data_IF_920557460753
#
_entry.id   IF_920557460753
#
_cell.length_a   1.000
_cell.length_b   1.000
_cell.length_c   1.000
_cell.angle_alpha   90.00
_cell.angle_beta   90.00
_cell.angle_gamma   90.00
#
_symmetry.space_group_name_H-M   'P 1'
#
loop_
_entity.id
_entity.type
_entity.pdbx_description
1 polymer ?
#
# COMPACT_ATOMS: atom_id res chain seq x y z
N UNK A 1 -9.80 -43.60 27.54
CA UNK A 1 -10.69 -41.85 26.96
C UNK A 1 -11.12 -41.01 27.86
N UNK A 2 -10.00 -39.65 26.92
CA UNK A 2 -10.05 -38.91 28.09
C UNK A 2 -11.68 -38.02 28.38
N UNK A 3 -11.53 -37.67 29.40
CA UNK A 3 -12.60 -37.23 29.75
C UNK A 3 -13.30 -36.04 28.93
N UNK A 4 -14.90 -36.13 28.67
CA UNK A 4 -15.44 -34.71 27.57
C UNK A 4 -15.06 -33.75 27.88
N UNK A 5 -14.45 -33.00 29.07
CA UNK A 5 -13.97 -31.79 29.20
C UNK A 5 -12.43 -30.82 28.47
N UNK A 6 -11.77 -32.49 28.11
CA UNK A 6 -10.23 -32.20 28.26
C UNK A 6 -9.99 -32.59 26.01
N UNK A 7 -11.06 -33.10 25.83
CA UNK A 7 -11.63 -33.16 24.80
C UNK A 7 -11.96 -31.68 23.92
N UNK A 8 -12.90 -31.01 24.65
CA UNK A 8 -13.63 -29.77 24.01
C UNK A 8 -12.55 -28.40 24.34
N UNK A 9 -11.64 -28.71 25.65
CA UNK A 9 -10.41 -27.49 25.61
C UNK A 9 -9.40 -27.74 24.80
N UNK A 10 -8.74 -28.86 23.93
CA UNK A 10 -8.12 -29.47 22.89
C UNK A 10 -8.67 -28.98 21.67
N UNK A 11 -9.56 -28.89 21.76
CA UNK A 11 -10.15 -28.73 20.09
C UNK A 11 -10.47 -26.96 20.55
N UNK A 12 -10.84 -26.23 21.12
CA UNK A 12 -10.44 -24.78 21.53
C UNK A 12 -9.23 -24.42 21.23
N UNK A 13 -7.96 -24.87 21.78
CA UNK A 13 -6.44 -24.47 21.32
C UNK A 13 -6.27 -24.96 20.15
N UNK A 14 -6.54 -26.12 19.71
CA UNK A 14 -6.36 -26.31 17.84
C UNK A 14 -6.82 -25.64 17.00
N UNK A 15 -8.31 -24.99 17.41
CA UNK A 15 -9.12 -23.96 16.54
C UNK A 15 -8.19 -21.97 16.60
N UNK A 16 -7.90 -21.88 18.08
CA UNK A 16 -7.12 -20.97 18.65
C UNK A 16 -5.63 -20.72 17.46
N UNK A 17 -5.29 -21.99 17.86
CA UNK A 17 -3.51 -22.22 16.95
C UNK A 17 -3.86 -21.91 15.23
N UNK A 18 -4.67 -22.49 15.20
CA UNK A 18 -5.06 -22.15 13.32
C UNK A 18 -5.27 -21.01 13.33
N UNK A 19 -6.57 -20.09 13.62
CA UNK A 19 -6.59 -19.02 13.64
C UNK A 19 -5.34 -17.80 13.68
N UNK A 20 -4.55 -18.31 14.67
CA UNK A 20 -3.47 -17.37 14.79
C UNK A 20 -2.69 -17.99 13.35
N UNK A 21 -2.54 -18.84 12.81
CA UNK A 21 -1.38 -19.32 11.96
C UNK A 21 -2.39 -18.64 10.62
N UNK A 22 -3.31 -18.62 10.16
CA UNK A 22 -4.18 -18.65 9.48
C UNK A 22 -4.02 -16.58 9.25
N UNK A 23 -4.22 -15.83 10.39
CA UNK A 23 -4.72 -14.27 10.60
C UNK A 23 -2.90 -13.84 10.45
N UNK A 24 -1.77 -14.33 11.00
CA UNK A 24 -0.48 -14.01 10.28
C UNK A 24 -0.61 -14.56 9.02
N UNK A 25 -0.71 -15.57 8.44
CA UNK A 25 -0.48 -15.42 6.70
C UNK A 25 -1.40 -14.75 5.97
N UNK A 26 -2.34 -14.28 6.17
CA UNK A 26 -3.40 -13.22 5.58
C UNK A 26 -2.31 -11.46 5.69
N UNK A 27 -2.13 -11.46 6.97
CA UNK A 27 -1.28 -10.16 7.33
C UNK A 27 0.07 -9.93 6.40
N UNK A 28 0.72 -11.14 6.38
CA UNK A 28 1.71 -11.53 5.34
C UNK A 28 1.26 -10.77 3.83
N UNK A 29 0.43 -11.37 3.55
CA UNK A 29 -0.14 -11.91 2.20
C UNK A 29 -0.25 -10.48 1.89
N UNK A 30 -1.18 -9.66 2.70
CA UNK A 30 -2.18 -7.89 2.24
C UNK A 30 -1.50 -7.24 2.34
N UNK A 31 0.00 -6.92 3.30
CA UNK A 31 1.04 -5.82 3.63
C UNK A 31 2.39 -6.13 2.73
N UNK A 32 2.52 -7.36 2.10
CA UNK A 32 3.44 -7.61 1.08
C UNK A 32 3.04 -7.73 -1.02
N UNK A 33 2.20 -7.28 -0.69
CA UNK A 33 1.58 -7.14 -1.63
C UNK A 33 1.34 -5.73 -2.31
N UNK A 34 1.04 -4.71 -1.74
CA UNK A 34 1.38 -3.50 -2.02
C UNK A 34 2.81 -2.90 -1.61
N UNK A 35 3.79 -3.55 -1.50
CA UNK A 35 4.76 -3.36 -1.17
C UNK A 35 6.27 -3.75 -2.46
N UNK A 36 5.88 -4.80 -3.58
CA UNK A 36 6.26 -5.36 -3.96
C UNK A 36 6.86 -5.01 -5.03
N UNK A 37 6.45 -3.35 -5.15
CA UNK A 37 6.84 -2.83 -6.19
C UNK A 37 7.80 -1.44 -5.79
N UNK A 38 9.41 -1.54 -5.87
CA UNK A 38 10.10 -0.74 -5.72
C UNK A 38 9.95 0.76 -6.76
N UNK A 39 9.83 1.93 -6.14
CA UNK A 39 9.43 2.89 -7.03
C UNK A 39 10.49 4.08 -7.26
N UNK A 40 11.12 4.63 -7.88
CA UNK A 40 12.48 5.41 -8.42
C UNK A 40 11.73 6.35 -9.07
N UNK A 41 11.68 7.97 -8.48
CA UNK A 41 11.46 9.13 -8.91
C UNK A 41 12.57 9.08 -10.68
N UNK A 42 11.52 9.32 -11.38
CA UNK A 42 12.31 9.69 -13.34
C UNK A 42 11.54 11.22 -13.17
N UNK A 43 12.68 11.91 -13.59
CA UNK A 43 12.08 12.92 -14.27
C UNK A 43 12.68 13.17 -15.70
N UNK A 44 11.44 14.01 -16.17
CA UNK A 44 11.18 13.95 -17.82
C UNK A 44 11.22 15.64 -18.38
N UNK A 45 12.44 15.94 -18.88
CA UNK A 45 12.71 17.66 -19.50
C UNK A 45 11.81 17.94 -20.53
N UNK A 46 11.16 18.46 -20.74
CA UNK A 46 10.57 18.80 -22.21
C UNK A 46 9.98 18.49 -23.00
N UNK A 47 9.05 17.46 -22.36
CA UNK A 47 8.07 16.68 -23.33
C UNK A 47 7.52 18.38 -24.16
N UNK A 48 7.20 17.64 -25.18
CA UNK A 48 6.80 19.02 -26.15
C UNK A 48 5.61 18.63 -26.93
N UNK A 49 4.74 19.43 -27.31
CA UNK A 49 3.44 19.61 -28.11
C UNK A 49 2.31 19.04 -27.04
N UNK A 50 2.36 19.61 -25.85
CA UNK A 50 1.41 19.37 -24.82
C UNK A 50 0.64 20.12 -25.26
N UNK A 51 -0.79 19.99 -25.20
CA UNK A 51 -1.99 20.27 -25.90
C UNK A 51 -2.85 20.57 -24.40
N UNK A 52 -2.84 21.55 -23.56
CA UNK A 52 -3.25 21.72 -22.40
C UNK A 52 -4.71 22.94 -22.20
N UNK A 53 -5.87 21.67 -22.44
CA UNK A 53 -7.15 22.58 -22.22
C UNK A 53 -7.38 21.95 -21.52
N UNK A 54 -9.01 21.87 -21.35
CA UNK A 54 -9.87 21.16 -20.38
C UNK A 54 -10.29 19.70 -20.37
N UNK A 55 -9.92 19.72 -21.26
CA UNK A 55 -10.33 18.30 -21.77
C UNK A 55 -9.04 17.22 -21.28
N UNK A 56 -7.81 17.74 -20.79
CA UNK A 56 -6.32 17.36 -20.12
C UNK A 56 -5.51 16.53 -21.38
N UNK A 57 -4.44 16.97 -20.90
CA UNK A 57 -3.36 16.12 -21.83
C UNK A 57 -2.72 15.32 -21.13
N UNK A 58 -2.76 13.98 -21.42
CA UNK A 58 -2.05 12.77 -20.61
C UNK A 58 -0.94 12.78 -20.97
N UNK A 59 0.06 12.95 -19.84
CA UNK A 59 1.90 13.20 -19.99
C UNK A 59 2.26 12.03 -19.97
N UNK A 60 3.33 11.90 -21.34
CA UNK A 60 3.87 10.73 -21.56
C UNK A 60 4.56 9.52 -21.15
N UNK A 61 4.90 9.94 -19.48
CA UNK A 61 5.29 8.77 -18.36
C UNK A 61 4.24 8.15 -17.58
N UNK A 62 2.78 9.33 -17.96
CA UNK A 62 1.37 8.40 -17.14
C UNK A 62 1.66 7.18 -17.79
N UNK A 63 2.14 6.65 -18.78
CA UNK A 63 1.94 5.31 -20.03
C UNK A 63 3.51 4.48 -19.23
N UNK A 64 4.29 4.93 -18.17
CA UNK A 64 4.88 3.78 -17.90
C UNK A 64 4.45 2.66 -16.59
N UNK A 65 5.26 2.04 -16.19
CA UNK A 65 4.69 1.26 -15.48
C UNK A 65 4.35 1.68 -14.12
N UNK A 66 3.07 1.37 -13.73
CA UNK A 66 2.58 1.44 -12.35
C UNK A 66 2.99 3.18 -11.50
N UNK A 67 3.04 4.36 -12.77
CA UNK A 67 3.27 5.21 -13.02
C UNK A 67 2.09 6.11 -12.09
N UNK A 68 3.04 7.07 -11.04
CA UNK A 68 2.07 8.11 -10.19
C UNK A 68 2.48 9.20 -9.54
N UNK A 69 2.50 10.24 -8.87
CA UNK A 69 2.47 11.18 -8.47
C UNK A 69 3.53 12.04 -9.15
N UNK A 70 3.07 12.28 -10.04
CA UNK A 70 3.22 13.45 -10.90
C UNK A 70 3.55 15.04 -10.77
N UNK A 71 4.44 15.41 -10.76
CA UNK A 71 4.14 16.83 -10.23
C UNK A 71 5.65 17.82 -11.41
N UNK A 72 4.26 18.57 -11.97
CA UNK A 72 5.01 19.64 -12.50
C UNK A 72 6.26 20.38 -12.12
N UNK A 73 7.29 20.44 -12.78
CA UNK A 73 8.60 20.97 -12.27
C UNK A 73 8.73 22.82 -13.40
N UNK A 74 8.13 22.77 -14.63
CA UNK A 74 8.13 23.92 -14.98
C UNK A 74 7.20 23.52 -16.46
N UNK A 75 6.29 24.28 -17.10
CA UNK A 75 5.76 24.48 -17.97
C UNK A 75 5.72 25.43 -18.91
N UNK A 76 5.76 25.58 -19.91
CA UNK A 76 6.43 26.97 -21.17
C UNK A 76 5.21 26.88 -22.23
N UNK A 77 4.13 27.89 -22.47
CA UNK A 77 3.54 27.89 -23.87
C UNK A 77 4.51 28.64 -24.69
N UNK A 78 4.77 27.68 -25.94
CA UNK A 78 5.77 27.79 -26.99
C UNK A 78 4.94 28.25 -28.28
N UNK A 79 3.38 28.22 -28.17
CA UNK A 79 2.71 28.55 -28.89
C UNK A 79 3.98 29.81 -30.56
N UNK A 80 4.31 30.99 -29.39
CA UNK A 80 5.14 31.63 -30.10
C UNK A 80 7.24 30.85 -29.69
N UNK A 81 7.91 30.10 -30.75
CA UNK A 81 8.75 29.38 -30.29
C UNK A 81 9.75 30.30 -30.10
N UNK A 82 9.34 31.66 -30.54
CA UNK A 82 10.75 32.68 -30.01
C UNK A 82 10.26 33.33 -28.72
N UNK A 83 8.93 33.23 -28.09
CA UNK A 83 9.00 33.90 -27.31
C UNK A 83 8.29 32.62 -25.56
N UNK A 84 8.59 32.00 -25.56
CA UNK A 84 8.24 30.93 -24.64
C UNK A 84 7.55 31.98 -23.28
N UNK A 85 6.88 31.61 -23.24
CA UNK A 85 5.92 32.03 -21.61
C UNK A 85 5.68 30.93 -20.40
N UNK A 86 6.49 31.12 -19.32
CA UNK A 86 5.94 30.27 -18.26
C UNK A 86 4.79 30.50 -18.06
N UNK A 87 4.10 29.19 -17.93
CA UNK A 87 2.79 28.92 -17.42
C UNK A 87 2.63 28.68 -15.66
N UNK A 88 2.24 29.40 -14.61
CA UNK A 88 2.47 29.65 -13.46
C UNK A 88 1.50 28.60 -13.00
N UNK A 89 2.20 27.69 -12.04
CA UNK A 89 1.18 26.75 -11.47
C UNK A 89 -0.02 26.55 -11.19
N UNK A 90 -0.69 27.52 -10.83
CA UNK A 90 -2.42 27.96 -10.37
C UNK A 90 -2.64 28.20 -11.89
N UNK A 91 -2.40 28.04 -13.17
CA UNK A 91 -3.02 27.48 -14.23
C UNK A 91 -3.38 26.54 -14.86
N UNK A 92 -2.72 25.60 -14.10
CA UNK A 92 -2.93 24.18 -14.40
C UNK A 92 -3.33 23.20 -12.78
N UNK A 93 -3.58 22.08 -13.37
CA UNK A 93 -3.90 20.82 -12.61
C UNK A 93 -3.19 19.77 -13.34
N UNK A 94 -2.70 18.84 -12.16
CA UNK A 94 -2.02 17.60 -12.52
C UNK A 94 -2.96 16.70 -11.51
N UNK A 95 -3.65 15.27 -12.42
CA UNK A 95 -3.96 14.21 -11.81
C UNK A 95 -2.96 13.02 -11.16
N UNK A 96 -3.50 12.55 -10.08
CA UNK A 96 -2.42 11.82 -10.06
C UNK A 96 -1.90 10.47 -10.99
N UNK A 97 -2.63 10.67 -12.07
CA UNK A 97 -2.34 9.27 -12.96
C UNK A 97 -1.77 10.29 -14.21
N UNK A 98 -1.43 11.90 -13.91
CA UNK A 98 -0.60 11.99 -15.10
C UNK A 98 -1.26 12.67 -16.49
N UNK A 99 -2.68 13.31 -15.79
CA UNK A 99 -3.36 14.13 -16.76
C UNK A 99 -3.13 15.84 -16.57
N UNK A 100 -2.71 16.47 -17.25
CA UNK A 100 -2.46 17.96 -17.01
C UNK A 100 -3.70 18.51 -18.04
N UNK A 101 -4.61 19.16 -16.89
CA UNK A 101 -5.56 20.18 -17.10
C UNK A 101 -5.59 21.68 -17.24
N UNK A 102 -6.23 22.09 -18.05
CA UNK A 102 -5.96 23.40 -17.64
C UNK A 102 -6.96 24.58 -16.96
N UNK A 103 -6.22 24.92 -15.79
CA UNK A 103 -7.08 25.80 -14.76
C UNK A 103 -7.33 27.25 -14.84
N UNK A 104 -7.00 27.50 -16.00
CA UNK A 104 -6.91 29.28 -16.10
C UNK A 104 -8.19 29.50 -17.68
N UNK A 105 -8.87 30.46 -17.48
CA UNK A 105 -9.56 30.92 -18.98
C UNK A 105 -8.85 30.89 -20.34
N UNK A 106 -7.25 30.73 -20.15
CA UNK A 106 -6.74 30.80 -21.75
C UNK A 106 -6.28 29.19 -22.18
N UNK A 107 -6.54 29.24 -23.81
CA UNK A 107 -6.02 27.70 -24.17
C UNK A 107 -4.32 28.08 -24.48
N UNK A 108 -3.50 26.96 -24.26
CA UNK A 108 -2.40 26.88 -24.73
C UNK A 108 -2.41 26.04 -25.47
N UNK A 109 -2.23 25.97 -26.57
CA UNK A 109 -2.60 24.75 -28.00
C UNK A 109 -0.73 24.40 -27.83
N UNK A 110 0.11 24.76 -27.39
CA UNK A 110 1.89 24.37 -27.27
C UNK A 110 2.64 24.66 -26.23
N UNK A 111 2.12 23.63 -25.43
CA UNK A 111 3.06 23.36 -24.18
C UNK A 111 4.35 22.52 -24.15
N UNK A 112 5.46 23.03 -23.65
CA UNK A 112 6.65 21.89 -22.92
C UNK A 112 6.41 22.27 -21.68
N UNK A 113 6.34 20.68 -21.18
CA UNK A 113 6.17 20.59 -19.96
C UNK A 113 7.37 19.82 -19.42
N UNK A 114 8.15 20.45 -18.19
CA UNK A 114 9.20 19.32 -17.63
C UNK A 114 7.92 18.88 -16.30
N UNK A 115 8.54 17.42 -15.83
CA UNK A 115 7.88 17.06 -14.69
C UNK A 115 8.84 15.73 -13.62
N UNK A 116 8.46 15.46 -12.70
CA UNK A 116 8.75 14.27 -12.20
C UNK A 116 7.79 13.14 -11.66
N UNK A 117 7.95 12.11 -12.13
CA UNK A 117 7.14 11.13 -11.47
C UNK A 117 7.52 9.36 -10.96
N UNK A 118 7.00 9.26 -10.26
CA UNK A 118 7.04 7.54 -9.52
C UNK A 118 6.90 6.48 -11.15
N UNK A 119 8.09 5.43 -11.25
CA UNK A 119 7.83 4.41 -11.54
C UNK A 119 7.67 3.06 -10.64
N UNK A 120 6.93 2.44 -11.19
CA UNK A 120 7.29 1.18 -10.33
C UNK A 120 8.21 0.56 -10.96
N UNK A 121 9.28 -0.14 -10.22
CA UNK A 121 9.93 -1.14 -11.44
C UNK A 121 9.56 -2.83 -10.77
N UNK A 122 9.71 -3.92 -12.15
CA UNK A 122 9.10 -4.78 -12.01
C UNK A 122 10.80 -5.94 -11.30
N UNK A 123 10.98 -5.79 -10.22
CA UNK A 123 12.12 -6.63 -9.60
C UNK A 123 12.37 -7.89 -10.29
N UNK A 124 12.47 -8.19 -11.47
CA UNK A 124 12.83 -9.89 -11.86
C UNK A 124 14.80 -10.26 -10.95
N UNK A 125 14.23 -10.37 -10.01
CA UNK A 125 14.80 -11.64 -8.99
C UNK A 125 16.56 -11.60 -9.03
N UNK A 126 16.96 -10.50 -9.49
CA UNK A 126 18.41 -10.42 -9.32
C UNK A 126 19.34 -9.63 -8.12
N UNK A 127 18.13 -9.05 -7.78
CA UNK A 127 18.04 -7.43 -6.56
C UNK A 127 18.20 -8.53 -5.30
N UNK A 128 17.90 -9.89 -4.79
CA UNK A 128 17.92 -10.49 -3.97
C UNK A 128 18.19 -10.31 -2.88
N UNK A 129 19.85 -10.15 -2.88
CA UNK A 129 20.34 -10.47 -2.08
C UNK A 129 20.51 -9.04 -1.12
N UNK A 130 20.86 -7.64 -2.06
CA UNK A 130 20.53 -6.92 -0.89
C UNK A 130 19.35 -6.16 -0.28
N UNK A 131 18.23 -6.78 -1.50
CA UNK A 131 16.45 -6.86 -0.71
C UNK A 131 16.33 -7.99 0.34
N UNK A 132 17.61 -8.81 0.62
CA UNK A 132 17.48 -9.57 1.78
C UNK A 132 17.45 -8.70 3.37
N UNK A 133 18.24 -7.80 2.83
CA UNK A 133 18.48 -6.73 4.02
C UNK A 133 17.37 -5.58 3.95
N UNK A 134 16.88 -5.18 3.48
CA UNK A 134 15.63 -3.83 3.12
C UNK A 134 14.28 -5.01 3.54
N UNK A 135 14.09 -6.58 3.43
CA UNK A 135 13.04 -7.55 3.34
C UNK A 135 12.95 -7.31 4.89
N UNK A 136 14.10 -7.78 5.62
CA UNK A 136 14.29 -7.94 6.81
C UNK A 136 14.18 -6.72 7.68
N UNK A 137 14.62 -5.36 7.07
CA UNK A 137 14.70 -4.30 8.20
C UNK A 137 12.73 -3.67 8.17
N UNK A 138 12.12 -4.24 7.10
CA UNK A 138 10.77 -3.93 6.84
C UNK A 138 9.97 -4.46 7.53
N UNK A 139 10.63 -6.26 7.69
CA UNK A 139 10.10 -7.53 8.60
C UNK A 139 10.23 -7.05 10.17
N UNK A 140 11.28 -6.01 10.31
CA UNK A 140 12.06 -5.86 11.51
C UNK A 140 10.95 -4.59 11.95
N UNK A 141 10.37 -3.42 11.20
CA UNK A 141 9.60 -2.60 11.25
C UNK A 141 8.53 -3.01 11.57
N UNK A 142 7.94 -3.73 11.02
CA UNK A 142 6.36 -4.74 11.40
C UNK A 142 6.80 -5.48 12.49
N UNK A 143 7.64 -5.90 13.21
CA UNK A 143 7.58 -6.74 14.14
C UNK A 143 6.85 -6.13 15.72
N UNK A 144 6.83 -5.05 15.60
CA UNK A 144 5.80 -4.22 16.80
C UNK A 144 4.20 -4.79 16.71
N UNK A 145 3.96 -4.77 15.43
CA UNK A 145 2.78 -5.06 15.12
C UNK A 145 2.32 -6.05 14.94
N UNK A 146 3.24 -7.35 14.62
CA UNK A 146 3.23 -8.72 14.79
C UNK A 146 3.37 -9.18 16.09
N UNK A 147 4.22 -8.74 17.03
CA UNK A 147 4.42 -8.86 18.01
C UNK A 147 2.67 -8.51 19.36
N UNK A 148 2.14 -7.25 18.73
CA UNK A 148 0.65 -6.96 19.35
C UNK A 148 -0.61 -7.82 19.16
N UNK A 149 -0.12 -8.36 17.44
CA UNK A 149 -1.48 -9.25 17.34
C UNK A 149 -0.95 -10.68 18.25
N UNK A 150 -0.07 -11.14 18.08
CA UNK A 150 0.59 -13.06 19.14
C UNK A 150 0.67 -12.18 20.61
N UNK A 151 0.67 -11.61 20.96
CA UNK A 151 0.02 -11.11 22.63
C UNK A 151 -1.37 -10.86 22.51
N UNK A 152 -2.70 -10.21 21.32
CA UNK A 152 -3.63 -10.19 21.98
C UNK A 152 -4.02 -11.54 21.80
N UNK A 153 -3.64 -12.24 21.09
CA UNK A 153 -4.76 -13.83 20.15
C UNK A 153 -3.45 -14.39 21.79
N UNK A 154 -2.62 -14.21 22.09
CA UNK A 154 -2.34 -15.32 23.32
C UNK A 154 -3.25 -15.18 24.62
N UNK A 155 -3.55 -13.54 24.32
CA UNK A 155 -4.76 -13.39 26.04
C UNK A 155 -5.93 -13.60 25.76
N UNK A 156 -6.27 -13.74 24.19
CA UNK A 156 -7.98 -14.48 23.76
C UNK A 156 -7.86 -15.62 23.68
N UNK A 157 -7.10 -16.23 23.78
CA UNK A 157 -6.81 -18.20 24.48
C UNK A 157 -7.08 -18.25 25.95
N UNK A 158 -5.99 -17.22 26.25
CA UNK A 158 -6.60 -17.61 27.73
C UNK A 158 -8.12 -17.04 28.71
N UNK A 159 -7.71 -16.21 28.32
CA UNK A 159 -9.81 -15.39 28.22
C UNK A 159 -10.62 -16.89 28.04
N UNK A 160 -10.81 -17.55 26.67
CA UNK A 160 -11.55 -18.47 26.18
C UNK A 160 -11.27 -19.79 26.90
N UNK A 161 -10.30 -20.03 27.39
CA UNK A 161 -9.88 -21.20 28.36
C UNK A 161 -10.37 -20.86 29.87
N UNK A 162 -9.99 -19.80 30.30
CA UNK A 162 -10.78 -19.76 31.66
C UNK A 162 -12.07 -19.40 31.58
N UNK A 163 -13.16 -19.10 30.15
CA UNK A 163 -14.38 -18.77 30.54
C UNK A 163 -14.89 -20.66 30.14
N UNK A 164 -14.09 -21.47 29.54
CA UNK A 164 -14.46 -23.52 29.40
C UNK A 164 -14.38 -23.38 30.93
N UNK A 165 -13.38 -23.42 31.62
CA UNK A 165 -13.02 -23.60 32.66
C UNK A 165 -14.04 -23.37 33.83
N UNK A 166 -14.29 -22.26 33.79
CA UNK A 166 -15.54 -21.65 34.66
C UNK A 166 -16.81 -22.06 34.48
N UNK A 167 -16.85 -22.43 33.03
CA UNK A 167 -18.56 -22.92 32.75
C UNK A 167 -18.47 -24.19 33.83
N UNK A 168 -17.31 -25.32 32.89
CA UNK A 168 -16.78 -26.99 33.65
C UNK A 168 -17.43 -26.70 35.19
N UNK A 169 -16.25 -25.75 35.81
CA UNK A 169 -16.63 -26.09 37.35
C UNK A 169 -18.68 -25.96 37.51
N UNK A 170 -19.31 -24.55 36.55
CA UNK A 170 -20.34 -24.16 37.39
C UNK A 170 -21.35 -25.35 36.59
N UNK A 171 -21.48 -26.04 35.89
CA UNK A 171 -22.12 -27.25 35.05
C UNK A 171 -21.60 -28.57 36.35
N UNK A 172 -20.30 -28.46 36.76
CA UNK A 172 -20.24 -29.84 38.09
C UNK A 172 -21.24 -29.35 39.30
N UNK A 173 -21.40 -28.11 39.56
CA UNK A 173 -21.98 -27.75 40.76
C UNK A 173 -24.20 -27.59 40.68
N UNK A 174 -24.32 -27.58 39.34
CA UNK A 174 -25.50 -27.89 38.57
C UNK A 174 -26.33 -29.18 38.92
N UNK A 175 -25.41 -30.55 39.03
CA UNK A 175 -26.30 -31.94 39.19
C UNK A 175 -26.19 -32.10 40.82
N UNK A 176 -26.09 -31.24 41.41
CA UNK A 176 -26.30 -32.22 43.18
C UNK A 176 -27.97 -31.22 43.30
N UNK A 177 -29.26 -32.43 42.79
CA UNK A 177 -30.23 -31.76 42.85
C UNK A 177 -30.77 -33.04 42.96
#
# INVERSE_FOLDING_TARGET
>A
MGSGPEMILSWIIAFGLIGLIASVFLLINTEFKEETYLFTTTSVTNESGAYVNSTGYTLSGASDFKAKNFVITAAWNVTDVAVPVLIASGNYTVSSVGVLTNASTYTWPTVNVSYTHKVGESTTATEGIEDASSGIAKITSKLPLIGTIIVLSVILVIVLAVVAYVRLQAGAYGNVQ
#
